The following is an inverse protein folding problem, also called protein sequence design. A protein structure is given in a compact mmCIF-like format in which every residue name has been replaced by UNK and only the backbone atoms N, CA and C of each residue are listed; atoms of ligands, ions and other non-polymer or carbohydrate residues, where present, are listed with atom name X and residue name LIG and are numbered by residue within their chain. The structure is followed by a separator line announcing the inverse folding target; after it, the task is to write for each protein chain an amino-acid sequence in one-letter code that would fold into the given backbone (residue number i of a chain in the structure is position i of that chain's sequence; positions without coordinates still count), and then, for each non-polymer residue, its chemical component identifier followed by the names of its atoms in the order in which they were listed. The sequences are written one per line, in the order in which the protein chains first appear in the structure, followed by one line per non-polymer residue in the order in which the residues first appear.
data_IF_356526143216
#
_entry.id   IF_356526143216
#
_cell.length_a   1.000
_cell.length_b   1.000
_cell.length_c   1.000
_cell.angle_alpha   90.00
_cell.angle_beta   90.00
_cell.angle_gamma   90.00
#
_symmetry.space_group_name_H-M   'P 1'
#
loop_
_entity.id
_entity.type
_entity.pdbx_description
1 polymer ?
#
# COMPACT_ATOMS: atom_id res chain seq x y z
N UNK A 1 7.53 23.10 11.85
CA UNK A 1 8.52 23.80 10.72
C UNK A 1 8.42 25.58 11.69
N UNK A 2 8.76 25.52 12.73
CA UNK A 2 8.52 26.96 13.34
C UNK A 2 9.55 27.47 13.05
N UNK A 3 10.87 27.00 12.94
CA UNK A 3 12.00 28.19 12.66
C UNK A 3 12.71 28.01 11.25
N UNK A 4 11.85 28.22 10.04
CA UNK A 4 12.08 28.27 8.62
C UNK A 4 11.34 29.90 8.41
N UNK A 5 12.36 30.66 7.74
CA UNK A 5 12.14 31.56 7.07
C UNK A 5 10.91 31.51 6.29
N UNK A 6 9.53 32.42 6.49
CA UNK A 6 8.66 32.60 6.08
C UNK A 6 8.36 33.35 4.74
N UNK A 7 9.75 34.12 4.68
CA UNK A 7 9.62 35.40 3.43
C UNK A 7 9.87 34.60 2.04
N UNK A 8 9.71 34.71 1.23
CA UNK A 8 9.49 34.12 -0.36
C UNK A 8 11.08 34.39 -1.26
N UNK A 9 11.81 34.98 -0.27
CA UNK A 9 13.38 34.55 -0.83
C UNK A 9 13.81 34.29 0.64
N UNK A 10 14.41 32.62 0.83
CA UNK A 10 14.99 32.56 1.80
C UNK A 10 16.47 33.38 2.30
N UNK A 11 16.57 33.42 3.12
CA UNK A 11 17.92 34.66 3.11
C UNK A 11 19.05 33.43 3.93
N UNK A 12 18.99 32.47 3.75
CA UNK A 12 20.20 30.98 4.31
C UNK A 12 20.59 31.46 5.73
N UNK A 13 19.77 32.09 6.50
CA UNK A 13 20.50 32.25 8.16
C UNK A 13 19.78 31.11 8.90
N UNK A 14 18.62 30.30 8.31
CA UNK A 14 17.60 29.37 9.47
C UNK A 14 18.99 28.98 10.09
N UNK A 15 19.98 28.27 9.78
CA UNK A 15 20.39 27.01 10.32
C UNK A 15 21.32 28.25 11.46
N UNK A 16 21.98 29.23 11.27
CA UNK A 16 22.56 30.27 12.17
C UNK A 16 21.35 30.60 12.99
N UNK A 17 19.87 31.09 12.89
CA UNK A 17 18.55 31.04 13.66
C UNK A 17 18.60 30.32 14.56
N UNK A 18 18.88 28.57 14.06
CA UNK A 18 18.57 27.85 15.01
C UNK A 18 19.48 27.75 16.14
N UNK A 19 21.23 27.87 15.61
CA UNK A 19 21.72 27.58 16.41
C UNK A 19 22.17 28.81 17.26
N UNK A 20 21.55 29.88 17.31
CA UNK A 20 21.60 31.28 18.10
C UNK A 20 20.19 30.62 18.94
N UNK A 21 19.52 30.32 18.99
CA UNK A 21 17.78 29.93 19.77
C UNK A 21 18.09 28.98 20.36
N UNK A 22 18.64 27.96 19.60
CA UNK A 22 19.20 26.45 21.26
C UNK A 22 20.19 27.28 21.50
N UNK A 23 21.36 28.16 21.79
CA UNK A 23 22.05 28.25 22.70
C UNK A 23 21.60 29.09 23.63
N UNK A 24 20.95 30.09 23.58
CA UNK A 24 19.94 31.02 23.74
C UNK A 24 18.77 30.42 24.81
N UNK A 25 18.17 29.50 24.65
CA UNK A 25 17.63 28.63 25.28
C UNK A 25 18.42 27.54 26.60
N UNK A 26 19.48 26.83 25.96
CA UNK A 26 20.31 26.18 26.94
C UNK A 26 20.59 27.01 28.19
N UNK A 27 21.21 28.72 27.54
CA UNK A 27 21.85 29.57 28.20
C UNK A 27 20.62 29.83 29.39
N UNK A 28 19.57 30.13 29.17
CA UNK A 28 18.56 30.80 30.19
C UNK A 28 17.88 29.29 31.39
N UNK A 29 17.80 28.51 30.57
CA UNK A 29 16.77 27.08 31.43
C UNK A 29 17.77 27.01 32.63
N UNK A 30 19.34 26.80 32.53
CA UNK A 30 20.20 26.41 33.57
C UNK A 30 20.30 27.95 34.87
N UNK A 31 20.00 28.97 34.58
CA UNK A 31 20.16 30.43 35.59
C UNK A 31 19.07 29.85 36.87
N UNK A 32 17.79 29.09 36.59
CA UNK A 32 17.46 28.66 37.55
C UNK A 32 17.92 27.70 38.32
N UNK A 33 18.76 27.04 37.83
CA UNK A 33 19.36 25.39 38.35
C UNK A 33 20.24 25.79 39.21
N UNK A 34 21.41 26.85 38.57
CA UNK A 34 22.54 27.47 39.26
C UNK A 34 22.03 28.24 40.64
N UNK A 35 20.83 29.06 40.53
CA UNK A 35 20.34 29.86 41.88
C UNK A 35 20.10 28.91 42.76
N UNK A 36 19.08 27.89 42.57
CA UNK A 36 19.08 26.30 43.49
C UNK A 36 19.89 26.00 43.81
N UNK A 37 21.06 25.85 43.88
CA UNK A 37 22.44 25.19 43.88
C UNK A 37 23.08 26.24 44.66
N UNK A 38 23.40 27.42 44.57
CA UNK A 38 23.44 28.51 45.58
C UNK A 38 22.68 28.48 47.05
N UNK A 39 21.40 28.43 46.86
CA UNK A 39 20.35 28.43 47.54
C UNK A 39 20.54 27.23 48.64
N UNK A 40 20.82 25.94 47.90
CA UNK A 40 20.74 24.55 48.90
C UNK A 40 22.63 24.97 49.73
N UNK A 41 23.27 25.24 48.95
CA UNK A 41 24.68 25.61 49.61
C UNK A 41 24.07 26.67 50.74
N UNK A 42 23.40 27.60 50.56
CA UNK A 42 23.24 28.58 52.09
C UNK A 42 22.48 28.00 52.63
N UNK A 43 21.48 26.96 52.32
CA UNK A 43 20.58 25.96 53.53
C UNK A 43 21.26 24.67 54.11
N UNK A 44 22.29 24.12 53.71
CA UNK A 44 22.97 23.16 54.24
C UNK A 44 24.11 23.55 54.95
N UNK A 45 24.58 25.18 54.87
CA UNK A 45 25.58 25.82 55.81
C UNK A 45 24.75 26.26 57.22
N UNK A 46 23.63 27.05 57.11
CA UNK A 46 22.65 27.02 58.26
C UNK A 46 22.46 25.75 58.68
N UNK A 47 21.91 24.51 58.05
CA UNK A 47 21.69 23.59 59.01
C UNK A 47 23.00 22.83 59.33
N UNK A 48 24.25 23.03 59.16
CA UNK A 48 25.26 22.53 59.65
C UNK A 48 25.63 23.40 61.07
N UNK A 49 25.55 24.73 61.01
CA UNK A 49 25.59 25.62 62.11
C UNK A 49 24.70 25.31 62.85
N UNK A 50 23.01 25.32 62.70
CA UNK A 50 22.29 25.11 63.36
C UNK A 50 22.80 23.21 64.41
N UNK A 51 23.62 22.22 63.96
CA UNK A 51 23.51 21.39 64.51
C UNK A 51 25.25 21.24 65.29
N UNK A 52 25.41 22.47 65.31
CA UNK A 52 26.79 23.20 66.49
C UNK A 52 28.00 22.69 65.49
N UNK A 53 28.15 22.87 64.32
CA UNK A 53 29.33 22.88 63.62
C UNK A 53 30.03 24.15 63.13
N UNK A 54 30.96 24.61 63.57
CA UNK A 54 30.94 25.99 63.45
C UNK A 54 32.09 26.36 62.04
N UNK A 55 32.84 25.09 61.67
CA UNK A 55 33.55 24.95 60.10
C UNK A 55 33.31 24.23 59.45
N UNK A 56 31.99 24.04 59.26
CA UNK A 56 31.40 22.41 58.72
C UNK A 56 32.53 22.01 57.20
N UNK A 57 33.03 20.53 57.36
CA UNK A 57 33.92 20.59 55.74
C UNK A 57 32.81 19.98 54.55
N UNK A 58 33.20 19.68 53.94
CA UNK A 58 32.29 19.64 52.66
C UNK A 58 31.67 18.56 52.58
N UNK A 59 31.78 17.55 53.16
CA UNK A 59 31.39 16.11 53.92
C UNK A 59 30.30 16.42 54.46
N UNK A 60 30.36 17.34 54.89
CA UNK A 60 29.08 17.86 56.00
C UNK A 60 28.16 18.53 55.39
N UNK A 61 28.50 19.76 54.64
CA UNK A 61 27.86 19.79 53.79
C UNK A 61 26.72 19.49 52.46
N UNK A 62 27.39 18.02 51.95
CA UNK A 62 26.94 17.26 51.61
C UNK A 62 25.74 16.50 52.25
N UNK A 63 26.12 16.21 53.46
CA UNK A 63 25.10 15.12 54.32
C UNK A 63 23.95 15.98 55.00
N UNK A 64 24.36 17.57 55.16
CA UNK A 64 22.92 18.32 55.47
C UNK A 64 22.14 18.81 54.46
N UNK A 65 22.89 18.59 53.06
CA UNK A 65 21.72 18.78 51.95
C UNK A 65 20.78 18.40 51.40
N UNK A 66 20.43 17.19 51.84
CA UNK A 66 19.10 16.21 51.83
C UNK A 66 18.33 17.05 51.94
N UNK A 67 16.77 16.62 51.53
CA UNK A 67 15.72 16.95 52.24
C UNK A 67 14.96 18.42 50.74
N UNK A 68 13.90 18.41 51.19
CA UNK A 68 12.62 19.64 50.20
C UNK A 68 13.56 21.18 50.93
N UNK A 69 13.06 22.00 49.79
CA UNK A 69 12.75 23.10 49.46
C UNK A 69 12.39 24.28 48.38
N UNK A 70 11.40 25.10 48.05
CA UNK A 70 11.34 26.05 47.42
C UNK A 70 12.74 27.09 46.74
N UNK A 71 12.75 26.44 45.87
CA UNK A 71 13.43 27.37 44.91
C UNK A 71 13.47 27.93 43.91
N UNK A 72 14.39 28.90 43.24
CA UNK A 72 13.42 29.35 41.64
C UNK A 72 12.98 28.71 40.56
N UNK A 73 13.40 27.65 39.97
CA UNK A 73 13.03 26.51 39.76
C UNK A 73 11.55 25.14 40.18
N UNK A 74 11.28 26.37 41.38
CA UNK A 74 10.54 25.61 42.21
C UNK A 74 10.28 24.44 43.46
N UNK A 75 9.92 23.68 44.15
CA UNK A 75 10.16 22.59 44.52
C UNK A 75 10.86 21.86 44.29
N UNK A 76 12.63 21.63 45.23
CA UNK A 76 13.74 21.22 44.97
C UNK A 76 13.53 20.14 46.19
N UNK A 77 13.98 18.80 45.74
CA UNK A 77 14.41 17.64 46.52
C UNK A 77 15.75 17.21 46.25
N UNK A 78 16.23 17.40 47.23
CA UNK A 78 17.68 16.43 47.49
C UNK A 78 17.06 15.24 48.15
N UNK A 79 17.30 14.07 47.02
CA UNK A 79 17.54 12.65 47.95
C UNK A 79 18.60 12.13 48.66
N UNK A 80 18.32 11.27 49.63
CA UNK A 80 19.52 10.34 50.54
C UNK A 80 20.63 10.26 49.89
N UNK A 81 20.89 10.52 48.89
CA UNK A 81 22.27 10.27 47.85
C UNK A 81 22.61 11.43 47.29
N UNK A 82 22.24 12.36 48.31
CA UNK A 82 22.78 14.03 47.76
C UNK A 82 22.40 14.39 46.38
N UNK A 83 21.73 13.98 45.64
CA UNK A 83 21.28 14.29 44.38
C UNK A 83 19.94 14.55 44.46
N UNK A 84 19.86 15.68 43.26
CA UNK A 84 18.15 16.25 42.96
C UNK A 84 17.54 15.42 42.51
N UNK A 85 16.46 15.06 43.01
CA UNK A 85 15.13 14.30 42.34
C UNK A 85 14.72 14.75 40.84
N UNK A 86 15.02 14.44 39.23
CA UNK A 86 14.75 15.66 38.60
C UNK A 86 13.20 15.39 38.40
N UNK A 87 12.64 16.61 38.21
CA UNK A 87 11.31 17.31 37.30
C UNK A 87 11.17 17.35 36.21
N UNK A 88 10.74 16.43 35.24
CA UNK A 88 10.74 16.67 33.70
C UNK A 88 9.49 17.85 33.77
N UNK A 89 9.32 18.93 32.49
CA UNK A 89 8.34 19.36 32.43
C UNK A 89 8.03 19.34 30.74
N UNK A 90 6.99 18.62 30.18
CA UNK A 90 6.83 18.85 28.68
C UNK A 90 5.64 19.79 28.69
N UNK A 91 6.23 21.26 27.48
CA UNK A 91 5.34 22.09 27.33
C UNK A 91 4.45 21.84 26.37
N UNK A 92 3.81 22.37 25.75
CA UNK A 92 2.46 22.11 24.91
C UNK A 92 1.96 23.47 24.98
N UNK A 93 0.75 23.43 23.48
CA UNK A 93 0.14 24.29 23.20
C UNK A 93 -1.55 24.48 23.79
N UNK A 94 -2.03 25.27 24.18
CA UNK A 94 -3.51 24.74 24.48
C UNK A 94 -4.50 25.13 23.17
N UNK A 95 -5.75 25.28 23.43
CA UNK A 95 -6.70 25.77 22.02
C UNK A 95 -6.45 27.42 21.86
N UNK A 96 -6.24 27.99 22.87
CA UNK A 96 -5.59 29.40 22.94
C UNK A 96 -4.16 29.70 22.31
N UNK A 97 -3.44 28.71 21.88
CA UNK A 97 -2.01 28.99 21.58
C UNK A 97 -1.43 29.40 22.26
N UNK A 98 -1.68 29.13 24.26
CA UNK A 98 -0.74 29.76 25.04
C UNK A 98 0.14 28.52 25.55
N UNK A 99 1.51 28.28 25.78
CA UNK A 99 1.91 27.76 26.81
C UNK A 99 1.27 27.35 27.93
N UNK A 100 1.22 26.08 27.85
CA UNK A 100 0.81 25.25 29.17
C UNK A 100 2.02 24.18 29.30
N UNK A 101 1.88 23.66 30.64
CA UNK A 101 2.78 22.23 31.47
C UNK A 101 1.69 21.59 31.19
N UNK A 102 2.06 20.80 30.06
CA UNK A 102 0.72 19.24 29.51
C UNK A 102 1.11 18.31 30.39
N UNK A 103 1.92 17.85 30.66
CA UNK A 103 3.00 16.85 31.00
C UNK A 103 4.36 16.93 32.29
N UNK A 104 3.46 16.65 33.84
CA UNK A 104 4.64 17.00 34.76
C UNK A 104 5.24 15.48 35.21
N UNK A 105 6.50 15.19 35.19
CA UNK A 105 6.77 13.68 35.35
C UNK A 105 7.60 14.15 36.96
N UNK A 106 8.37 13.16 37.98
CA UNK A 106 8.92 13.27 38.84
C UNK A 106 9.55 12.04 39.32
N UNK A 107 10.49 11.94 38.83
CA UNK A 107 11.17 10.89 39.20
C UNK A 107 11.85 11.03 40.78
N UNK A 108 11.01 10.02 41.85
CA UNK A 108 11.85 9.94 43.24
C UNK A 108 12.48 8.67 43.21
N UNK A 109 13.86 8.82 43.69
CA UNK A 109 14.65 7.71 44.37
C UNK A 109 14.25 7.66 45.25
N UNK A 110 13.20 6.56 46.22
CA UNK A 110 12.99 6.19 47.56
C UNK A 110 13.96 4.68 48.00
N UNK A 111 14.67 4.63 48.71
CA UNK A 111 15.63 3.35 48.96
C UNK A 111 16.09 2.38 47.83
N UNK A 112 16.55 3.60 46.54
CA UNK A 112 16.80 2.19 45.54
C UNK A 112 15.78 1.94 44.45
N UNK A 113 14.61 2.58 44.52
CA UNK A 113 13.47 2.13 43.59
C UNK A 113 13.22 3.84 42.85
N UNK A 114 12.98 3.54 42.13
CA UNK A 114 12.42 5.38 41.46
C UNK A 114 10.69 4.94 40.95
N UNK A 115 10.33 5.75 41.87
CA UNK A 115 8.60 6.36 41.50
C UNK A 115 8.36 7.20 40.63
N UNK A 116 8.06 6.81 39.30
CA UNK A 116 7.71 8.04 38.27
C UNK A 116 6.04 8.76 38.96
N UNK A 117 5.89 9.36 39.29
CA UNK A 117 4.51 10.09 39.22
C UNK A 117 4.44 11.34 38.03
N UNK A 118 3.65 10.69 37.63
CA UNK A 118 3.32 11.64 36.44
C UNK A 118 1.51 12.24 36.11
N UNK A 119 1.93 13.66 36.41
CA UNK A 119 0.82 14.76 36.41
C UNK A 119 0.21 14.71 35.43
N UNK A 120 -0.49 14.39 34.27
CA UNK A 120 -1.07 14.35 32.96
C UNK A 120 -2.13 15.32 32.95
N UNK A 121 -2.21 16.26 32.25
CA UNK A 121 -3.27 16.96 32.05
C UNK A 121 -4.46 16.15 30.56
N UNK A 122 -5.53 16.46 31.09
CA UNK A 122 -6.29 15.65 30.10
C UNK A 122 -6.78 15.69 28.84
N UNK A 123 -6.56 14.61 27.70
CA UNK A 123 -6.86 14.74 26.32
C UNK A 123 -7.28 15.52 25.40
N UNK A 124 -8.41 15.72 26.05
CA UNK A 124 -8.97 17.33 25.61
C UNK A 124 -8.09 18.19 25.56
N UNK A 125 -7.21 19.03 26.36
CA UNK A 125 -6.59 19.83 26.66
C UNK A 125 -5.20 19.71 25.96
N UNK A 126 -4.79 18.69 26.23
CA UNK A 126 -3.32 18.16 25.43
C UNK A 126 -3.42 18.18 23.87
N UNK A 127 -4.61 17.21 23.17
CA UNK A 127 -4.75 17.33 21.96
C UNK A 127 -5.91 18.21 21.05
N UNK A 128 -6.24 19.27 21.67
CA UNK A 128 -7.06 20.65 21.74
C UNK A 128 -7.21 20.69 20.39
N UNK A 129 -6.24 21.20 19.49
CA UNK A 129 -5.58 21.12 18.35
C UNK A 129 -5.64 19.86 17.22
N UNK A 130 -6.14 19.12 17.81
CA UNK A 130 -6.29 17.91 16.71
C UNK A 130 -7.69 16.85 17.10
N UNK A 131 -8.89 17.72 17.64
CA UNK A 131 -10.36 17.45 18.10
C UNK A 131 -10.25 16.38 19.60
N UNK A 132 -9.55 17.33 20.53
CA UNK A 132 -9.19 16.47 21.43
C UNK A 132 -9.16 14.48 21.71
N UNK A 133 -8.78 14.73 20.92
CA UNK A 133 -8.23 12.96 21.35
C UNK A 133 -6.61 12.31 20.89
N UNK A 134 -5.98 11.81 21.60
CA UNK A 134 -4.37 11.72 20.58
C UNK A 134 -4.40 11.20 19.30
N UNK A 135 -3.64 11.67 18.97
CA UNK A 135 -3.14 10.65 17.56
C UNK A 135 -2.52 9.53 17.96
N UNK A 136 -2.86 8.33 16.26
CA UNK A 136 -2.56 7.38 16.34
C UNK A 136 -1.23 6.98 16.71
N UNK A 137 -1.05 5.94 17.36
CA UNK A 137 0.85 6.06 17.72
C UNK A 137 1.34 5.55 16.22
N UNK A 138 0.10 4.55 15.29
CA UNK A 138 0.76 3.50 14.21
C UNK A 138 -0.69 4.36 12.98
N UNK A 139 0.10 4.53 12.14
CA UNK A 139 -0.89 5.01 10.83
C UNK A 139 -2.28 3.50 10.84
N UNK A 140 -3.18 4.06 10.28
CA UNK A 140 -4.05 2.72 9.70
C UNK A 140 -3.82 1.25 8.77
N UNK A 141 -2.86 1.62 8.21
CA UNK A 141 -1.86 0.89 7.10
C UNK A 141 -0.46 0.49 7.63
N UNK A 142 -0.43 0.38 8.81
CA UNK A 142 1.18 0.30 8.81
C UNK A 142 1.93 1.57 8.11
N UNK A 143 3.47 1.66 8.49
CA UNK A 143 4.39 2.45 8.49
C UNK A 143 4.73 2.10 6.68
N UNK A 144 4.64 1.03 6.03
CA UNK A 144 5.04 0.15 5.11
C UNK A 144 4.03 -0.18 4.79
N UNK A 145 2.44 0.30 4.65
CA UNK A 145 1.78 0.15 4.05
C UNK A 145 0.79 -1.54 3.82
N UNK A 146 1.80 -2.68 4.73
CA UNK A 146 1.79 -3.64 4.23
C UNK A 146 0.24 -4.49 5.11
N UNK A 147 -0.01 -3.52 6.13
CA UNK A 147 -1.28 -4.10 6.72
C UNK A 147 -2.17 -3.35 5.96
N UNK A 148 -2.36 -2.68 4.58
CA UNK A 148 -3.55 -2.25 3.73
C UNK A 148 -3.80 -3.34 3.10
N UNK A 149 -5.15 -3.68 2.92
CA UNK A 149 -5.52 -4.46 2.19
C UNK A 149 -5.02 -4.14 0.54
N UNK A 150 -4.42 -5.33 -0.38
CA UNK A 150 -3.62 -5.11 -1.32
C UNK A 150 -4.49 -4.63 -2.93
N UNK A 151 -4.35 -4.23 -3.40
CA UNK A 151 -4.85 -3.70 -4.65
C UNK A 151 -5.81 -5.12 -5.46
N UNK A 152 -6.34 -4.96 -5.80
CA UNK A 152 -6.89 -6.52 -6.77
C UNK A 152 -5.64 -6.57 -7.75
N UNK A 153 -5.39 -5.53 -8.65
CA UNK A 153 -4.12 -5.60 -9.72
C UNK A 153 -3.04 -6.36 -8.78
N UNK A 154 -1.93 -5.99 -7.67
CA UNK A 154 -1.29 -6.36 -7.33
C UNK A 154 -1.25 -7.89 -6.75
N UNK A 155 -2.89 -8.32 -6.48
CA UNK A 155 -2.99 -10.06 -5.98
C UNK A 155 -3.61 -10.82 -7.25
N UNK A 156 -4.51 -10.42 -8.12
CA UNK A 156 -4.42 -10.76 -9.10
C UNK A 156 -3.68 -10.89 -10.57
N UNK A 157 -3.20 -9.58 -10.63
CA UNK A 157 -1.94 -9.74 -12.03
C UNK A 157 -1.58 -10.80 -12.48
N UNK A 158 -0.87 -11.92 -11.82
CA UNK A 158 0.06 -13.03 -11.94
C UNK A 158 -1.44 -13.72 -12.84
N UNK A 159 -2.42 -14.18 -12.20
CA UNK A 159 -3.36 -14.89 -12.38
C UNK A 159 -4.24 -14.99 -13.64
N UNK A 160 -4.43 -13.44 -13.67
CA UNK A 160 -4.86 -12.85 -15.05
C UNK A 160 -4.41 -12.46 -16.12
N UNK A 161 -3.19 -12.77 -16.08
CA UNK A 161 -1.92 -12.81 -17.61
C UNK A 161 -1.76 -14.34 -17.49
N UNK A 162 -2.19 -15.38 -16.61
CA UNK A 162 -1.99 -16.55 -17.14
C UNK A 162 -2.83 -16.76 -17.46
N UNK A 163 -4.61 -16.63 -17.39
CA UNK A 163 -5.32 -16.61 -17.96
C UNK A 163 -5.83 -16.12 -19.38
N UNK A 164 -5.17 -15.64 -19.52
CA UNK A 164 -5.24 -14.64 -20.87
C UNK A 164 -4.26 -15.33 -21.80
N UNK A 165 -3.14 -16.24 -21.31
CA UNK A 165 -2.11 -16.26 -22.18
C UNK A 165 -2.04 -18.21 -22.60
N UNK A 166 -2.54 -18.42 -21.79
CA UNK A 166 -2.80 -19.98 -22.10
C UNK A 166 -3.39 -20.20 -23.12
N UNK A 167 -4.97 -19.72 -22.97
CA UNK A 167 -5.76 -19.77 -24.09
C UNK A 167 -5.66 -19.25 -25.17
N UNK A 168 -5.23 -18.46 -25.44
CA UNK A 168 -4.47 -17.66 -26.75
C UNK A 168 -3.02 -18.82 -27.57
N UNK A 169 -2.31 -19.33 -26.43
CA UNK A 169 -1.59 -19.99 -27.05
C UNK A 169 -1.81 -21.41 -27.59
N UNK A 170 -3.19 -21.92 -26.65
CA UNK A 170 -3.87 -23.16 -26.83
C UNK A 170 -4.68 -22.97 -28.42
N UNK A 171 -5.21 -21.61 -28.52
CA UNK A 171 -5.93 -21.07 -30.05
C UNK A 171 -4.94 -21.18 -30.99
N UNK A 172 -3.88 -20.60 -31.05
CA UNK A 172 -2.60 -20.48 -32.04
C UNK A 172 -2.25 -21.77 -31.93
N UNK A 173 -1.85 -22.85 -31.59
CA UNK A 173 -1.52 -24.27 -31.75
C UNK A 173 -2.79 -24.59 -32.14
N UNK A 174 -3.86 -24.69 -32.14
CA UNK A 174 -4.95 -25.61 -32.64
C UNK A 174 -4.86 -24.59 -34.17
N UNK A 175 -4.76 -23.88 -34.25
CA UNK A 175 -4.20 -23.25 -35.92
C UNK A 175 -3.46 -23.67 -36.56
N UNK A 176 -2.00 -23.69 -36.08
CA UNK A 176 -0.49 -24.39 -36.95
C UNK A 176 -1.50 -25.74 -37.13
N UNK A 177 -2.15 -27.06 -36.32
CA UNK A 177 -2.52 -28.28 -36.60
C UNK A 177 -3.28 -28.48 -37.52
N UNK A 178 -4.46 -27.51 -37.30
CA UNK A 178 -5.23 -27.95 -38.89
C UNK A 178 -4.81 -26.99 -39.84
N UNK A 179 -3.64 -26.34 -40.26
CA UNK A 179 -3.03 -25.66 -41.06
C UNK A 179 -2.30 -26.72 -41.48
N UNK A 180 -1.07 -27.16 -40.68
CA UNK A 180 -0.27 -28.43 -40.80
C UNK A 180 -1.34 -29.94 -41.79
N UNK A 181 -2.35 -29.91 -41.09
CA UNK A 181 -3.56 -31.38 -41.51
C UNK A 181 -3.48 -30.80 -42.72
N UNK A 182 -4.44 -29.93 -43.38
CA UNK A 182 -4.80 -29.01 -44.43
C UNK A 182 -3.65 -29.32 -45.46
N UNK A 183 -2.26 -28.84 -45.21
CA UNK A 183 -0.86 -29.50 -46.17
C UNK A 183 -1.36 -30.88 -46.72
N UNK A 184 -0.92 -31.47 -45.57
CA UNK A 184 -0.82 -32.68 -45.78
C UNK A 184 -1.80 -33.47 -46.73
N UNK A 185 -3.36 -33.13 -46.68
CA UNK A 185 -4.49 -33.20 -47.54
C UNK A 185 -4.37 -33.28 -48.92
N UNK A 186 -3.78 -31.67 -49.14
CA UNK A 186 -3.46 -31.15 -50.37
C UNK A 186 -2.24 -31.85 -50.98
N UNK A 187 -1.19 -32.29 -50.29
CA UNK A 187 0.18 -33.08 -50.71
C UNK A 187 -0.50 -34.41 -51.29
N UNK A 188 -1.59 -35.25 -50.71
CA UNK A 188 -2.44 -36.45 -50.69
C UNK A 188 -2.95 -36.45 -51.96
N UNK A 189 -3.64 -35.36 -52.00
CA UNK A 189 -4.68 -35.45 -53.21
C UNK A 189 -3.60 -34.98 -54.74
N UNK A 190 -2.94 -34.42 -54.40
CA UNK A 190 -2.22 -33.88 -55.58
C UNK A 190 -1.15 -35.25 -55.90
N UNK A 191 -0.94 -36.80 -55.01
CA UNK A 191 -0.20 -37.48 -55.86
C UNK A 191 -1.34 -38.15 -56.65
N UNK A 192 -3.09 -38.12 -56.37
CA UNK A 192 -3.63 -39.28 -56.80
C UNK A 192 -3.95 -38.61 -58.37
N UNK A 193 -3.62 -37.66 -58.82
CA UNK A 193 -3.87 -37.54 -60.26
C UNK A 193 -2.33 -37.97 -61.13
N UNK A 194 -1.29 -38.59 -60.52
CA UNK A 194 -0.62 -39.17 -60.98
C UNK A 194 -0.45 -40.48 -61.41
N UNK A 195 -0.69 -40.56 -62.37
CA UNK A 195 -0.68 -42.48 -63.16
C UNK A 195 0.43 -42.90 -62.84
N UNK A 196 0.43 -44.41 -61.97
CA UNK A 196 1.34 -44.56 -61.55
C UNK A 196 2.12 -45.48 -63.19
N UNK A 197 3.50 -45.54 -63.16
CA UNK A 197 3.92 -46.27 -64.58
C UNK A 197 3.60 -47.48 -64.58
N UNK A 198 3.36 -48.18 -63.80
CA UNK A 198 3.31 -49.70 -63.64
C UNK A 198 1.59 -49.59 -64.41
N UNK A 199 0.88 -48.98 -64.51
CA UNK A 199 -0.53 -49.38 -65.18
C UNK A 199 -0.60 -48.54 -66.35
N UNK A 200 0.84 -48.31 -67.09
CA UNK A 200 0.75 -47.83 -68.78
C UNK A 200 1.04 -49.39 -69.35
N UNK A 201 0.08 -49.72 -69.86
CA UNK A 201 0.23 -51.28 -70.94
C UNK A 201 0.69 -49.95 -72.60
N UNK A 202 1.98 -50.61 -72.81
CA UNK A 202 2.21 -50.59 -74.21
C UNK A 202 1.43 -51.37 -75.54
N UNK A 203 1.21 -50.04 -76.19
CA UNK A 203 -0.08 -50.49 -77.56
C UNK A 203 0.85 -51.15 -78.43
N UNK A 204 0.30 -52.21 -78.51
CA UNK A 204 0.43 -53.09 -79.58
C UNK A 204 0.70 -52.84 -80.98
N UNK A 205 1.49 -52.44 -81.58
CA UNK A 205 1.48 -51.68 -83.19
C UNK A 205 1.14 -52.81 -84.23
N UNK A 206 0.21 -53.13 -84.41
CA UNK A 206 -0.15 -54.02 -86.11
C UNK A 206 -2.17 -53.55 -85.96
N UNK A 207 -2.46 -52.91 -86.80
CA UNK A 207 -3.63 -52.97 -88.02
C UNK A 207 -3.78 -51.24 -88.41
N UNK A 208 -4.31 -51.59 -89.05
CA UNK A 208 -4.46 -50.25 -90.67
C UNK A 208 -5.34 -48.94 -89.73
N UNK A 209 -4.93 -47.94 -90.64
CA UNK A 209 -5.86 -46.39 -90.35
C UNK A 209 -7.13 -46.77 -90.62
N UNK A 210 -7.50 -46.55 -89.26
CA UNK A 210 -9.00 -45.89 -88.78
C UNK A 210 -9.42 -45.07 -88.20
N UNK A 211 -9.38 -43.99 -88.50
CA UNK A 211 -9.90 -42.39 -87.44
C UNK A 211 -10.94 -42.71 -86.49
N UNK A 212 -10.46 -43.31 -85.16
CA UNK A 212 -11.74 -43.01 -84.26
C UNK A 212 -11.98 -41.76 -84.10
N UNK A 213 -13.22 -41.62 -84.07
CA UNK A 213 -14.00 -40.70 -83.68
C UNK A 213 -14.21 -40.11 -82.23
N UNK A 214 -13.40 -39.35 -81.39
CA UNK A 214 -13.66 -38.86 -80.29
C UNK A 214 -15.08 -38.56 -80.22
N UNK A 215 -15.77 -39.89 -79.32
CA UNK A 215 -16.63 -39.51 -78.29
C UNK A 215 -16.36 -38.71 -77.08
N UNK A 216 -16.40 -37.91 -76.22
CA UNK A 216 -16.61 -37.19 -75.56
C UNK A 216 -18.14 -37.59 -74.68
N UNK A 217 -17.79 -38.94 -74.29
CA UNK A 217 -18.59 -38.66 -73.03
C UNK A 217 -18.25 -38.10 -71.94
N UNK A 218 -18.57 -36.82 -72.00
CA UNK A 218 -18.94 -36.07 -70.40
C UNK A 218 -20.26 -37.26 -69.96
N UNK A 219 -19.64 -38.54 -68.85
CA UNK A 219 -20.67 -38.43 -68.04
C UNK A 219 -20.18 -38.06 -66.79
N UNK A 220 -20.72 -36.79 -66.97
CA UNK A 220 -20.73 -36.28 -65.61
C UNK A 220 -21.40 -36.58 -64.23
N UNK A 221 -21.02 -37.87 -63.52
CA UNK A 221 -21.22 -38.47 -62.28
C UNK A 221 -21.73 -37.45 -61.17
N UNK A 222 -23.21 -37.46 -61.61
CA UNK A 222 -23.50 -36.08 -60.02
C UNK A 222 -23.70 -36.66 -59.01
N UNK A 223 -22.69 -37.72 -58.31
CA UNK A 223 -22.78 -37.70 -57.10
C UNK A 223 -21.94 -36.93 -56.18
N UNK A 224 -20.94 -36.09 -57.05
CA UNK A 224 -20.25 -35.35 -56.09
C UNK A 224 -20.74 -34.20 -55.29
N UNK A 225 -21.91 -34.01 -55.21
CA UNK A 225 -22.64 -32.79 -54.47
C UNK A 225 -23.35 -32.93 -52.98
N UNK A 226 -23.08 -34.20 -52.90
CA UNK A 226 -24.28 -34.56 -51.30
C UNK A 226 -23.14 -34.85 -49.89
N UNK A 227 -21.76 -34.46 -50.48
CA UNK A 227 -21.37 -34.54 -49.46
C UNK A 227 -20.82 -33.09 -48.85
N UNK A 228 -20.87 -32.45 -49.84
CA UNK A 228 -20.09 -30.80 -49.12
C UNK A 228 -21.38 -30.31 -48.36
N UNK A 229 -22.67 -30.41 -48.82
CA UNK A 229 -24.54 -30.28 -48.08
C UNK A 229 -24.22 -30.58 -46.85
N UNK A 230 -23.41 -31.91 -46.36
CA UNK A 230 -23.46 -31.96 -45.48
C UNK A 230 -22.49 -31.33 -43.96
N UNK A 231 -21.75 -30.72 -44.83
CA UNK A 231 -20.60 -30.38 -44.00
C UNK A 231 -21.26 -28.65 -43.73
N UNK A 232 -22.25 -27.93 -44.83
CA UNK A 232 -22.77 -26.78 -44.68
C UNK A 232 -23.55 -26.58 -43.65
N UNK A 233 -24.59 -28.14 -43.43
CA UNK A 233 -25.66 -28.07 -42.29
C UNK A 233 -25.10 -28.48 -40.81
N UNK A 234 -24.19 -28.95 -40.81
CA UNK A 234 -23.36 -28.98 -39.40
C UNK A 234 -22.84 -28.26 -38.93
N UNK A 235 -22.32 -27.07 -39.42
CA UNK A 235 -21.86 -26.24 -39.04
C UNK A 235 -23.12 -25.09 -38.64
N UNK A 236 -24.61 -24.76 -39.06
CA UNK A 236 -25.19 -23.97 -38.97
C UNK A 236 -26.06 -24.75 -37.90
N UNK A 237 -26.10 -25.63 -37.76
CA UNK A 237 -27.02 -26.46 -36.51
C UNK A 237 -25.94 -26.43 -35.37
N UNK A 238 -24.79 -26.76 -34.95
CA UNK A 238 -23.92 -26.28 -33.82
C UNK A 238 -24.32 -25.01 -33.33
N UNK A 239 -24.78 -23.78 -34.55
CA UNK A 239 -24.95 -22.23 -34.01
C UNK A 239 -27.00 -22.15 -33.71
N UNK A 240 -27.33 -22.85 -34.09
CA UNK A 240 -28.78 -23.02 -33.45
C UNK A 240 -29.12 -23.67 -32.13
N UNK A 241 -28.18 -24.76 -31.71
CA UNK A 241 -28.13 -25.63 -30.36
C UNK A 241 -27.49 -24.71 -29.32
N UNK A 242 -26.32 -23.65 -29.69
CA UNK A 242 -26.36 -22.67 -28.48
C UNK A 242 -27.61 -21.76 -28.39
N UNK A 243 -28.76 -21.52 -29.46
CA UNK A 243 -29.72 -20.44 -29.46
C UNK A 243 -31.43 -21.31 -28.79
N UNK A 244 -31.47 -22.14 -28.33
CA UNK A 244 -32.04 -22.75 -28.00
C UNK A 244 -32.37 -23.32 -26.65
N UNK A 245 -31.62 -23.23 -25.85
CA UNK A 245 -31.84 -23.52 -24.44
C UNK A 245 -31.77 -22.16 -23.61
N UNK A 246 -33.11 -21.67 -23.77
CA UNK A 246 -33.81 -20.42 -22.41
C UNK A 246 -34.28 -19.46 -22.81
N UNK A 247 -35.94 -20.26 -22.55
CA UNK A 247 -37.17 -19.64 -22.36
C UNK A 247 -37.87 -20.72 -21.98
N UNK A 248 -39.17 -20.18 -21.09
CA UNK A 248 -39.90 -21.30 -20.35
C UNK A 248 -39.65 -22.34 -19.50
N UNK A 249 -40.16 -22.54 -18.11
CA UNK A 249 -40.70 -21.13 -17.04
C UNK A 249 -41.10 -21.72 -16.47
N UNK A 250 -41.55 -21.07 -15.40
CA UNK A 250 -41.94 -21.26 -14.44
C UNK A 250 -40.85 -22.36 -12.56
N UNK A 251 -41.12 -21.64 -11.69
CA UNK A 251 -41.39 -20.40 -10.60
C UNK A 251 -40.81 -20.79 -8.98
N UNK A 252 -40.25 -19.84 -8.89
CA UNK A 252 -40.63 -19.38 -7.15
C UNK A 252 -39.54 -18.36 -6.55
N UNK A 253 -40.23 -17.09 -6.09
CA UNK A 253 -39.66 -16.77 -5.37
C UNK A 253 -38.36 -15.89 -5.03
N UNK A 254 -38.09 -14.40 -5.18
CA UNK A 254 -38.10 -13.42 -4.09
C UNK A 254 -36.46 -13.15 -4.47
N UNK A 255 -36.31 -11.60 -4.17
CA UNK A 255 -36.94 -10.45 -4.20
C UNK A 255 -35.85 -9.29 -4.91
N UNK A 256 -36.70 -8.24 -5.62
CA UNK A 256 -36.94 -6.91 -5.02
C UNK A 256 -35.64 -6.02 -4.84
N UNK A 257 -35.98 -4.48 -5.45
CA UNK A 257 -35.40 -3.33 -5.06
C UNK A 257 -34.19 -3.04 -6.05
N UNK A 258 -33.78 -1.79 -6.41
CA UNK A 258 -34.56 -0.53 -6.80
C UNK A 258 -34.05 -0.37 -7.60
N UNK A 259 -34.47 0.79 -8.76
CA UNK A 259 -34.95 2.06 -8.70
C UNK A 259 -33.17 2.73 -8.78
N UNK A 260 -32.93 3.77 -9.54
CA UNK A 260 -33.73 4.42 -10.57
C UNK A 260 -32.40 5.54 -11.12
N UNK A 261 -32.39 6.12 -12.25
CA UNK A 261 -31.31 6.97 -12.36
C UNK A 261 -30.36 6.61 -13.05
N UNK A 262 -29.63 7.38 -14.17
CA UNK A 262 -29.88 8.51 -14.93
C UNK A 262 -29.63 8.51 -16.36
N UNK A 263 -30.37 9.43 -16.68
CA UNK A 263 -30.06 10.35 -18.16
C UNK A 263 -28.70 10.62 -17.76
N UNK A 264 -28.00 10.98 -18.97
CA UNK A 264 -27.03 11.99 -19.55
C UNK A 264 -25.97 11.68 -20.08
N UNK A 265 -25.99 11.61 -21.33
CA UNK A 265 -25.13 11.95 -22.33
C UNK A 265 -25.26 11.49 -23.55
N UNK A 266 -26.00 11.67 -24.92
CA UNK A 266 -26.00 11.85 -26.47
C UNK A 266 -26.59 13.08 -26.41
N UNK A 267 -26.11 14.41 -26.35
CA UNK A 267 -26.49 15.01 -27.69
C UNK A 267 -25.87 16.54 -27.51
N UNK A 268 -25.11 16.59 -28.31
CA UNK A 268 -24.16 17.70 -28.61
C UNK A 268 -23.61 17.60 -30.39
N UNK A 269 -24.30 17.22 -30.98
CA UNK A 269 -24.02 17.14 -32.44
C UNK A 269 -25.19 17.73 -33.21
N UNK A 270 -25.13 19.20 -33.67
CA UNK A 270 -26.55 19.25 -34.76
C UNK A 270 -27.52 20.90 -34.21
N UNK A 271 -26.45 21.77 -33.89
CA UNK A 271 -26.96 23.43 -34.87
C UNK A 271 -25.77 24.14 -33.87
#
# INVERSE_FOLDING_TARGET
DVWKDTKAIPDGKDNLALRAAKKFFVGVSQVAELADAMMLYAIALNRCTAAGLAEPTGTDLAQFSSGQFEGFSGTVIINEYHTRDPVFLVYGLNSSNQQIVMLKITERAVNGNSTLIQDVQPPSVMWASRGGSPPRNRPLCDFNGSACPPTFVEKYLAITLVAVIVPVCILIMAIIVVLRYRKLEEERLNELWKIPFNTLKKRNTKIPEHRPKCSFDAQFNHDSYQVLSKFKNEHEALLLLSARRGFSGGTAAHLEACADEAELCAAEEGS
#
